data_IF_548179077289
#
_entry.id   IF_548179077289
#
_cell.length_a   1.000
_cell.length_b   1.000
_cell.length_c   1.000
_cell.angle_alpha   90.00
_cell.angle_beta   90.00
_cell.angle_gamma   90.00
#
_symmetry.space_group_name_H-M   'P 1'
#
loop_
_entity.id
_entity.type
_entity.pdbx_description
1 polymer ?
#
# COMPACT_ATOMS: atom_id res chain seq x y z
N UNK A 1 -51.22 -57.40 13.41
CA UNK A 1 -51.02 -58.09 12.58
C UNK A 1 -49.59 -58.18 12.29
N UNK A 2 -48.72 -59.26 12.29
CA UNK A 2 -47.20 -59.65 11.29
C UNK A 2 -46.30 -58.74 11.99
N UNK A 3 -45.81 -59.27 13.26
CA UNK A 3 -44.24 -59.64 13.87
C UNK A 3 -43.51 -60.97 12.60
N UNK A 4 -42.52 -60.66 11.92
CA UNK A 4 -41.85 -61.62 11.83
C UNK A 4 -40.20 -61.60 12.06
N UNK A 5 -39.89 -62.52 12.60
CA UNK A 5 -38.09 -62.26 13.32
C UNK A 5 -37.46 -63.39 12.51
N UNK A 6 -36.02 -63.69 11.82
CA UNK A 6 -35.33 -64.41 11.98
C UNK A 6 -35.72 -65.50 10.22
N UNK A 7 -34.80 -65.91 9.58
CA UNK A 7 -33.45 -66.53 10.03
C UNK A 7 -32.22 -67.13 8.98
N UNK A 8 -30.90 -67.15 9.33
CA UNK A 8 -29.86 -67.12 8.65
C UNK A 8 -29.51 -67.80 7.36
N UNK A 9 -28.31 -68.05 6.77
CA UNK A 9 -28.24 -68.73 6.01
C UNK A 9 -26.53 -68.53 5.57
N UNK A 10 -25.28 -69.18 5.26
CA UNK A 10 -24.23 -68.61 5.45
C UNK A 10 -23.17 -69.10 3.84
N UNK A 11 -22.25 -68.30 3.67
CA UNK A 11 -20.82 -68.70 3.02
C UNK A 11 -21.32 -68.79 1.83
N UNK A 12 -21.06 -68.49 1.00
CA UNK A 12 -19.84 -68.96 -0.63
C UNK A 12 -18.74 -67.72 -1.10
N UNK A 13 -17.33 -68.00 -0.18
CA UNK A 13 -15.99 -67.33 -0.53
C UNK A 13 -15.74 -67.62 -2.03
N UNK A 14 -16.10 -67.02 -3.42
CA UNK A 14 -15.19 -67.74 -4.55
C UNK A 14 -14.29 -66.43 -4.52
N UNK A 15 -12.80 -66.63 -4.47
CA UNK A 15 -12.10 -66.29 -4.85
C UNK A 15 -11.16 -66.49 -6.23
N UNK A 16 -12.16 -65.70 -7.36
CA UNK A 16 -11.69 -65.61 -8.53
C UNK A 16 -10.18 -65.15 -8.40
N UNK A 17 -8.94 -66.66 -8.63
CA UNK A 17 -7.29 -65.81 -9.11
C UNK A 17 -7.43 -65.53 -10.44
N UNK A 18 -7.66 -64.26 -10.42
CA UNK A 18 -6.98 -63.47 -12.05
C UNK A 18 -5.31 -63.39 -11.87
N UNK A 19 -5.22 -64.12 -12.72
CA UNK A 19 -3.31 -64.57 -13.28
C UNK A 19 -3.45 -63.43 -14.12
N UNK A 20 -2.74 -62.25 -13.71
CA UNK A 20 -2.60 -61.09 -14.96
C UNK A 20 -1.16 -61.44 -15.05
N UNK A 21 -0.48 -61.62 -16.25
CA UNK A 21 0.41 -61.43 -16.73
C UNK A 21 0.86 -60.20 -16.57
N UNK A 22 1.93 -60.08 -16.04
CA UNK A 22 2.66 -59.08 -16.18
C UNK A 22 3.92 -59.00 -16.92
N UNK A 23 3.46 -58.25 -18.05
CA UNK A 23 3.94 -57.78 -19.14
C UNK A 23 4.71 -56.65 -18.73
N UNK A 24 6.30 -56.49 -18.30
CA UNK A 24 6.65 -55.34 -18.18
C UNK A 24 7.26 -54.48 -19.50
N UNK A 25 6.89 -53.26 -19.83
CA UNK A 25 7.56 -52.28 -21.01
C UNK A 25 9.18 -52.36 -20.25
N UNK A 26 9.92 -52.37 -20.46
CA UNK A 26 10.82 -51.60 -20.37
C UNK A 26 10.89 -50.19 -20.91
N UNK A 27 10.34 -49.52 -20.87
CA UNK A 27 9.73 -48.45 -21.10
C UNK A 27 10.93 -47.60 -20.33
N UNK A 28 11.42 -46.68 -20.80
CA UNK A 28 12.28 -45.24 -20.06
C UNK A 28 11.32 -44.45 -20.15
N UNK A 29 10.25 -44.27 -19.15
CA UNK A 29 9.04 -43.54 -19.04
C UNK A 29 10.38 -41.92 -18.64
N UNK A 30 10.10 -41.03 -18.92
CA UNK A 30 10.91 -39.57 -18.79
C UNK A 30 9.27 -39.38 -17.99
N UNK A 31 9.15 -39.76 -16.17
CA UNK A 31 7.93 -38.66 -16.20
C UNK A 31 8.01 -37.36 -16.81
N UNK A 32 6.99 -36.83 -17.25
CA UNK A 32 7.06 -35.33 -17.25
C UNK A 32 7.05 -34.64 -15.81
N UNK A 33 8.19 -34.35 -15.17
CA UNK A 33 8.30 -33.23 -13.95
C UNK A 33 7.30 -32.81 -14.29
N UNK A 34 6.08 -32.19 -14.09
CA UNK A 34 5.18 -31.05 -14.06
C UNK A 34 6.33 -29.86 -13.34
N UNK A 35 6.63 -29.35 -13.63
CA UNK A 35 7.51 -28.05 -13.78
C UNK A 35 6.55 -27.42 -12.85
N UNK A 36 6.20 -27.05 -11.77
CA UNK A 36 5.57 -26.26 -10.70
C UNK A 36 5.87 -24.80 -11.42
N UNK A 37 5.04 -24.28 -11.48
CA UNK A 37 5.18 -22.89 -12.24
C UNK A 37 5.31 -22.15 -10.83
N UNK A 38 6.87 -22.00 -10.49
CA UNK A 38 6.86 -21.21 -9.54
C UNK A 38 7.47 -19.40 -10.10
N UNK A 39 5.65 -19.07 -9.50
CA UNK A 39 5.92 -17.60 -9.95
C UNK A 39 6.44 -17.00 -9.24
N UNK A 40 6.89 -15.52 -9.54
CA UNK A 40 6.98 -14.16 -9.00
C UNK A 40 6.07 -14.29 -8.05
N UNK A 41 6.00 -14.24 -6.65
CA UNK A 41 5.31 -13.79 -5.56
C UNK A 41 5.51 -12.89 -4.41
N UNK A 42 4.42 -11.83 -4.58
CA UNK A 42 4.46 -10.72 -3.74
C UNK A 42 3.97 -10.96 -2.08
N UNK A 43 4.52 -10.12 -1.36
CA UNK A 43 4.02 -9.63 -0.14
C UNK A 43 4.38 -7.92 -0.34
N UNK A 44 3.50 -7.21 0.93
CA UNK A 44 3.46 -5.98 0.93
C UNK A 44 2.35 -5.69 2.02
N UNK A 45 2.64 -4.30 2.76
CA UNK A 45 1.78 -3.68 3.31
C UNK A 45 2.02 -2.40 3.11
N UNK A 46 0.87 -1.36 3.25
CA UNK A 46 1.51 -0.16 3.84
C UNK A 46 -0.20 0.29 4.91
N UNK A 47 0.47 1.18 5.90
CA UNK A 47 -0.10 1.67 7.19
C UNK A 47 0.23 3.28 7.46
N UNK A 48 -0.90 3.87 7.53
CA UNK A 48 -0.79 5.24 7.85
C UNK A 48 0.22 5.81 9.80
N UNK A 49 -0.98 4.95 10.11
CA UNK A 49 -1.00 4.40 12.09
C UNK A 49 -0.85 3.76 11.99
N UNK A 50 -0.14 2.93 13.02
CA UNK A 50 0.05 1.79 13.83
C UNK A 50 0.42 2.05 15.54
N UNK A 51 -0.21 2.49 16.46
CA UNK A 51 0.26 2.55 17.85
C UNK A 51 -0.41 1.42 18.72
N UNK A 52 0.59 0.85 19.89
CA UNK A 52 0.12 0.82 20.87
C UNK A 52 0.76 1.11 21.66
N UNK A 53 -0.69 1.25 23.11
CA UNK A 53 -0.45 2.36 23.81
C UNK A 53 -0.88 2.33 25.02
N UNK A 54 -0.14 2.04 26.33
CA UNK A 54 -0.44 1.67 28.08
C UNK A 54 -1.86 2.22 28.43
N UNK A 55 -2.58 1.21 28.66
CA UNK A 55 -4.18 1.70 28.84
C UNK A 55 -5.00 2.09 27.41
N UNK A 56 -4.60 2.01 26.05
CA UNK A 56 -5.68 1.87 24.70
C UNK A 56 -5.57 0.51 24.21
N UNK A 57 -6.51 0.31 23.35
CA UNK A 57 -6.59 -0.67 22.75
C UNK A 57 -5.64 -0.41 21.59
N UNK A 58 -5.11 -1.28 21.02
CA UNK A 58 -4.48 -1.05 19.53
C UNK A 58 -4.77 -0.30 18.38
N UNK A 59 -4.56 0.65 17.80
CA UNK A 59 -4.74 1.75 16.73
C UNK A 59 -4.12 1.46 15.45
N UNK A 60 -4.82 1.05 14.80
CA UNK A 60 -4.47 1.43 13.49
C UNK A 60 -5.59 1.83 12.41
N UNK A 61 -5.31 2.73 11.70
CA UNK A 61 -5.39 3.98 10.71
C UNK A 61 -5.40 3.75 9.47
N UNK A 62 -5.51 3.97 8.26
CA UNK A 62 -5.93 3.48 6.94
C UNK A 62 -4.29 2.51 6.61
N UNK A 63 -4.81 1.02 6.86
CA UNK A 63 -3.88 -0.06 6.67
C UNK A 63 -4.58 -0.66 4.95
N UNK A 64 -3.92 -1.08 4.72
CA UNK A 64 -4.07 -1.80 3.30
C UNK A 64 -4.34 -3.23 3.80
N UNK A 65 -3.74 -3.88 4.37
CA UNK A 65 -3.69 -5.12 4.94
C UNK A 65 -2.59 -5.61 3.89
N UNK A 66 -1.63 -6.78 4.50
CA UNK A 66 -0.87 -7.61 3.26
C UNK A 66 -1.44 -8.23 1.81
N UNK A 67 -0.66 -7.78 0.89
CA UNK A 67 -1.17 -8.41 -0.55
C UNK A 67 -1.13 -9.99 -0.54
N UNK A 68 -1.71 -10.61 -1.61
CA UNK A 68 -1.90 -11.73 -1.75
C UNK A 68 -0.48 -11.79 -2.37
N UNK A 69 0.01 -13.40 -2.09
CA UNK A 69 1.12 -13.84 -2.66
C UNK A 69 1.30 -13.53 -4.05
N UNK A 70 0.10 -13.91 -4.91
CA UNK A 70 -0.65 -13.70 -6.09
C UNK A 70 -0.38 -12.08 -6.83
N UNK A 71 -0.08 -11.12 -5.79
CA UNK A 71 -0.34 -9.89 -6.13
C UNK A 71 -1.75 -9.14 -6.14
N UNK A 72 -1.60 -8.21 -7.07
CA UNK A 72 -2.79 -7.43 -7.15
C UNK A 72 -2.35 -5.88 -6.42
N UNK A 73 -3.71 -4.84 -5.94
CA UNK A 73 -3.66 -3.87 -5.43
C UNK A 73 -4.71 -3.39 -4.41
N UNK A 74 -3.72 -3.00 -3.18
CA UNK A 74 -4.90 -2.31 -2.01
C UNK A 74 -4.39 -1.24 -1.71
N UNK A 75 -5.48 -0.36 -1.11
CA UNK A 75 -5.61 0.87 -0.85
C UNK A 75 -6.26 1.48 0.53
N UNK A 76 -5.57 1.90 1.34
CA UNK A 76 -6.88 2.54 2.20
C UNK A 76 -6.43 4.04 2.18
N UNK A 77 -7.17 5.08 2.46
CA UNK A 77 -7.40 6.31 3.50
C UNK A 77 -8.46 6.93 4.00
N UNK A 78 -8.37 7.65 4.80
CA UNK A 78 -9.37 7.96 5.58
C UNK A 78 -8.78 9.85 5.03
N UNK A 79 -10.05 10.59 5.20
CA UNK A 79 -9.40 12.45 4.90
C UNK A 79 -8.86 12.79 6.20
N UNK A 80 -9.40 12.98 7.53
CA UNK A 80 -9.33 12.87 8.34
C UNK A 80 -9.36 11.58 9.76
N UNK A 81 -8.82 11.23 10.54
CA UNK A 81 -9.22 10.90 11.72
C UNK A 81 -8.38 11.86 13.32
N UNK A 82 -8.88 10.60 14.39
CA UNK A 82 -8.62 11.57 15.63
C UNK A 82 -9.19 10.85 16.45
N UNK A 83 -8.02 10.34 17.37
CA UNK A 83 -7.56 9.21 18.77
C UNK A 83 -7.86 10.13 19.45
N UNK A 84 -8.80 10.19 20.79
CA UNK A 84 -8.84 11.18 21.84
C UNK A 84 -7.37 11.22 22.64
N UNK A 85 -7.03 12.07 23.17
CA UNK A 85 -5.77 11.98 23.69
C UNK A 85 -4.42 11.41 23.16
N UNK A 86 -4.41 10.84 22.19
CA UNK A 86 -3.10 10.49 21.14
C UNK A 86 -2.60 11.10 20.23
N UNK A 87 -3.94 11.61 18.73
CA UNK A 87 -3.01 11.96 17.64
C UNK A 87 -4.16 13.06 16.92
N UNK A 88 -4.14 13.76 15.99
CA UNK A 88 -4.90 14.14 14.83
C UNK A 88 -4.56 13.84 13.65
N UNK A 89 -5.40 13.39 12.58
CA UNK A 89 -4.60 13.56 11.21
C UNK A 89 -5.29 13.84 10.08
N UNK A 90 -4.57 14.42 9.10
CA UNK A 90 -5.32 14.48 7.72
C UNK A 90 -4.81 13.94 6.67
N UNK A 91 -5.97 13.61 5.66
CA UNK A 91 -5.20 12.95 4.33
C UNK A 91 -4.44 11.41 4.81
N UNK A 92 -4.76 10.75 5.43
CA UNK A 92 -4.26 9.29 5.61
C UNK A 92 -4.52 8.77 4.09
N UNK A 93 -3.42 8.69 3.31
CA UNK A 93 -2.88 7.66 1.95
C UNK A 93 -2.06 6.69 2.37
N UNK A 94 -2.88 4.95 2.20
CA UNK A 94 -1.93 3.83 1.81
C UNK A 94 -2.41 3.30 0.78
N UNK A 95 -1.47 2.43 -0.06
CA UNK A 95 -1.13 1.76 -1.31
C UNK A 95 -0.46 1.14 -1.22
N UNK A 96 -0.65 -0.43 -1.94
CA UNK A 96 0.36 -1.65 -1.90
C UNK A 96 0.01 -2.32 -3.56
N UNK A 97 1.06 -2.31 -4.24
CA UNK A 97 0.87 -2.85 -4.89
C UNK A 97 2.11 -3.82 -6.01
N UNK A 98 1.50 -5.32 -5.80
CA UNK A 98 2.91 -6.51 -6.50
C UNK A 98 1.97 -6.65 -7.79
N UNK A 99 3.46 -6.65 -8.50
CA UNK A 99 2.56 -7.10 -10.00
C UNK A 99 3.75 -7.04 -10.88
N UNK A 100 3.89 -7.99 -11.72
CA UNK A 100 5.45 -8.40 -12.42
C UNK A 100 6.48 -8.29 -12.18
N UNK A 101 7.59 -7.24 -12.41
CA UNK A 101 8.90 -7.50 -11.32
C UNK A 101 8.91 -6.81 -9.91
N UNK A 102 7.77 -5.61 -9.71
CA UNK A 102 7.65 -5.07 -8.47
C UNK A 102 6.31 -5.14 -7.66
N UNK A 103 7.22 -5.16 -6.38
CA UNK A 103 6.55 -4.87 -5.03
C UNK A 103 6.79 -3.93 -4.32
N UNK A 104 5.54 -2.76 -4.58
CA UNK A 104 5.86 -1.34 -4.10
C UNK A 104 4.54 -0.92 -3.43
N UNK A 105 5.28 -0.33 -2.11
CA UNK A 105 4.36 0.00 -1.14
C UNK A 105 4.59 1.72 -0.73
N UNK A 106 3.38 2.33 -0.63
CA UNK A 106 3.57 3.85 0.24
C UNK A 106 2.75 4.20 1.28
N UNK A 107 2.72 4.83 2.14
CA UNK A 107 1.71 5.44 2.87
C UNK A 107 2.34 7.00 3.13
N UNK A 108 1.53 7.75 3.25
CA UNK A 108 2.03 9.23 3.93
C UNK A 108 0.63 9.54 4.76
N UNK A 109 0.89 10.88 5.91
CA UNK A 109 -0.01 11.48 6.23
C UNK A 109 -0.10 13.18 5.86
N UNK A 110 -0.48 13.82 5.79
CA UNK A 110 -0.45 15.31 5.42
C UNK A 110 -0.93 16.27 6.30
N UNK A 111 -1.05 15.93 7.19
CA UNK A 111 -0.72 16.75 8.63
C UNK A 111 -0.81 15.41 10.09
N UNK A 112 -0.02 15.67 10.70
CA UNK A 112 0.23 15.02 12.17
C UNK A 112 0.71 15.68 13.02
N UNK A 113 -0.78 15.24 14.24
CA UNK A 113 -0.46 16.01 15.54
C UNK A 113 -0.44 14.34 16.82
N UNK A 114 0.65 14.04 17.19
CA UNK A 114 0.66 12.76 18.52
C UNK A 114 0.88 13.89 19.82
N UNK A 115 0.54 13.19 20.78
CA UNK A 115 1.08 13.29 21.80
C UNK A 115 0.81 12.00 22.34
N UNK A 116 2.23 11.73 22.86
CA UNK A 116 2.20 10.38 23.41
C UNK A 116 3.63 10.65 24.62
N UNK A 117 3.11 9.59 25.95
CA UNK A 117 4.40 9.56 26.71
C UNK A 117 4.47 11.26 27.31
N UNK A 118 3.84 12.38 27.49
CA UNK A 118 4.21 13.51 27.87
C UNK A 118 5.19 14.03 26.61
N UNK A 119 5.14 13.50 25.50
CA UNK A 119 5.86 13.85 24.63
C UNK A 119 4.85 14.72 23.23
N UNK A 120 4.81 15.91 22.73
CA UNK A 120 4.37 16.21 21.43
C UNK A 120 5.22 16.05 20.32
N UNK A 121 4.34 15.48 19.15
CA UNK A 121 5.32 15.47 17.77
C UNK A 121 3.99 16.12 16.63
N UNK A 122 4.85 16.86 16.02
CA UNK A 122 4.12 17.68 15.03
C UNK A 122 4.70 17.50 13.49
N UNK A 123 3.91 16.88 12.73
CA UNK A 123 4.97 17.25 10.98
C UNK A 123 3.90 17.68 10.27
N UNK A 124 4.29 18.40 9.14
CA UNK A 124 3.13 18.82 7.57
C UNK A 124 3.27 18.07 7.08
N UNK A 125 3.99 16.78 6.66
CA UNK A 125 3.62 16.05 5.90
C UNK A 125 4.89 14.76 6.28
N UNK A 126 4.16 13.35 6.32
CA UNK A 126 5.19 11.81 6.66
C UNK A 126 5.00 10.89 4.95
N UNK A 127 5.74 10.98 4.73
CA UNK A 127 5.71 9.95 3.18
C UNK A 127 6.24 7.91 3.96
N UNK A 128 6.43 7.42 3.67
CA UNK A 128 7.16 6.29 3.51
C UNK A 128 7.24 5.43 2.67
N UNK A 129 8.26 5.20 1.33
CA UNK A 129 8.03 4.66 -0.05
C UNK A 129 9.32 3.13 0.62
N UNK A 130 8.36 2.23 0.05
CA UNK A 130 9.06 0.61 -0.05
C UNK A 130 9.16 -0.01 -1.94
N UNK A 131 10.09 -0.61 -1.94
CA UNK A 131 10.49 -1.03 -3.38
C UNK A 131 11.13 -2.27 -3.34
N UNK A 132 10.74 -3.45 -3.67
CA UNK A 132 11.35 -4.35 -3.62
C UNK A 132 10.96 -5.41 -5.64
N UNK A 133 12.41 -5.25 -6.05
CA UNK A 133 12.14 -5.59 -8.00
C UNK A 133 12.74 -6.87 -7.98
N UNK A 134 12.42 -7.65 -9.20
CA UNK A 134 13.20 -8.58 -9.83
C UNK A 134 14.56 -7.97 -10.19
N UNK A 135 15.26 -8.93 -10.67
CA UNK A 135 16.68 -8.13 -11.70
C UNK A 135 16.65 -9.31 -12.93
N UNK A 136 17.06 -8.80 -14.00
CA UNK A 136 17.13 -9.42 -15.56
C UNK A 136 18.71 -10.11 -14.58
N UNK A 137 18.22 -11.64 -14.94
CA UNK A 137 19.41 -12.66 -14.72
C UNK A 137 19.68 -13.44 -13.29
N UNK A 138 18.46 -12.55 -13.09
CA UNK A 138 18.30 -13.80 -11.23
C UNK A 138 18.36 -12.60 -9.95
N UNK A 139 17.81 -13.00 -9.09
CA UNK A 139 17.89 -12.00 -8.09
C UNK A 139 16.79 -10.87 -7.76
N UNK A 140 17.24 -10.11 -6.70
CA UNK A 140 16.28 -9.31 -6.53
C UNK A 140 16.78 -7.84 -5.95
N UNK A 141 16.63 -6.36 -5.93
CA UNK A 141 16.77 -5.06 -5.31
C UNK A 141 15.96 -4.72 -4.46
N UNK A 142 16.25 -4.12 -3.56
CA UNK A 142 15.33 -2.93 -2.50
C UNK A 142 15.75 -2.07 -2.48
N UNK A 143 14.93 -0.67 -2.64
CA UNK A 143 14.64 0.70 -2.53
C UNK A 143 13.70 0.85 -1.41
N UNK A 144 14.11 2.20 -0.79
CA UNK A 144 13.12 2.53 0.12
C UNK A 144 14.11 4.30 0.64
N UNK A 145 12.62 4.95 0.69
CA UNK A 145 13.08 6.31 0.90
C UNK A 145 11.72 7.15 2.15
N UNK A 146 12.10 7.58 3.02
CA UNK A 146 11.24 8.22 3.25
C UNK A 146 11.31 10.30 3.30
N UNK A 147 10.17 10.74 3.36
CA UNK A 147 10.12 12.26 3.27
C UNK A 147 9.69 12.85 4.25
N UNK A 148 9.95 13.65 4.94
CA UNK A 148 9.27 14.54 5.89
C UNK A 148 9.44 16.33 6.05
N UNK A 149 8.11 16.56 6.19
CA UNK A 149 8.39 18.15 6.40
C UNK A 149 7.81 18.72 7.17
N UNK A 150 8.59 19.65 8.16
CA UNK A 150 8.04 20.40 8.69
C UNK A 150 7.76 19.67 10.75
N UNK A 151 9.27 18.92 10.55
CA UNK A 151 8.87 17.74 11.86
C UNK A 151 9.28 18.65 12.99
N UNK A 152 8.49 19.12 13.95
CA UNK A 152 8.89 19.33 15.60
C UNK A 152 8.13 18.37 16.71
N UNK A 153 9.52 18.44 17.58
CA UNK A 153 9.40 17.51 18.72
C UNK A 153 9.64 18.36 19.91
N UNK A 154 8.32 18.56 20.59
CA UNK A 154 8.56 19.17 21.77
C UNK A 154 8.92 20.51 21.88
N UNK A 155 8.00 21.39 20.84
CA UNK A 155 8.36 22.43 20.11
C UNK A 155 9.53 22.82 19.91
N UNK A 156 10.50 22.01 18.88
CA UNK A 156 11.79 22.28 18.92
C UNK A 156 11.50 21.76 17.31
N UNK A 157 11.93 22.32 16.14
CA UNK A 157 12.42 22.04 15.09
C UNK A 157 13.54 20.58 14.70
N UNK A 158 13.05 19.77 14.10
CA UNK A 158 13.98 18.86 13.70
C UNK A 158 14.46 19.00 12.19
N UNK A 159 15.69 18.73 12.16
CA UNK A 159 16.54 18.87 10.87
C UNK A 159 16.30 17.12 10.55
N UNK A 160 15.90 17.03 9.45
CA UNK A 160 15.77 16.04 8.45
C UNK A 160 16.61 15.60 7.88
N UNK A 161 17.96 14.80 8.10
CA UNK A 161 19.34 14.68 7.31
C UNK A 161 18.70 13.65 6.30
N UNK A 162 17.45 13.12 5.90
CA UNK A 162 17.69 11.85 4.77
C UNK A 162 18.06 10.71 4.70
N UNK A 163 19.06 10.32 5.36
CA UNK A 163 19.55 9.40 5.99
C UNK A 163 18.89 8.21 6.64
N UNK A 164 19.23 6.97 6.31
CA UNK A 164 18.03 5.64 7.27
C UNK A 164 18.22 5.86 8.31
N UNK A 165 17.30 5.36 9.25
CA UNK A 165 17.96 5.71 11.15
C UNK A 165 18.53 6.49 11.40
N UNK A 166 18.02 7.63 11.54
CA UNK A 166 18.50 9.47 12.00
C UNK A 166 17.72 8.87 13.29
N UNK A 167 18.32 8.84 14.47
CA UNK A 167 17.66 8.88 15.69
C UNK A 167 17.91 10.09 17.08
N UNK A 168 16.49 10.30 17.26
CA UNK A 168 16.56 11.46 18.35
C UNK A 168 16.15 11.25 19.23
N UNK A 169 16.89 11.57 20.39
CA UNK A 169 16.49 10.93 21.88
C UNK A 169 15.58 11.83 22.45
N UNK A 170 14.70 11.12 23.57
CA UNK A 170 13.51 11.64 23.99
C UNK A 170 14.15 11.34 25.79
N UNK A 171 13.54 12.05 27.13
CA UNK A 171 13.81 12.45 28.10
C UNK A 171 13.49 10.90 28.24
N UNK A 172 12.22 10.03 27.90
CA UNK A 172 11.14 8.40 28.03
C UNK A 172 11.53 7.50 27.10
N UNK A 173 12.08 8.04 26.23
CA UNK A 173 12.49 6.91 25.17
C UNK A 173 12.64 7.93 23.96
N UNK A 174 12.84 7.51 22.15
CA UNK A 174 13.51 8.10 21.14
C UNK A 174 12.40 7.99 19.68
N UNK A 175 12.66 8.98 19.24
CA UNK A 175 12.20 8.77 17.33
C UNK A 175 13.24 8.54 16.69
N UNK A 176 13.02 7.37 15.47
CA UNK A 176 13.51 6.99 14.46
C UNK A 176 12.87 7.41 13.02
N UNK A 177 13.66 7.96 12.48
CA UNK A 177 13.17 8.85 11.74
C UNK A 177 13.75 7.94 10.51
N UNK A 178 12.92 7.60 8.87
CA UNK A 178 13.16 7.06 8.05
C UNK A 178 14.02 5.47 8.18
N UNK A 179 13.50 5.10 9.45
CA UNK A 179 13.61 3.67 10.21
C UNK A 179 13.33 2.68 8.64
N UNK A 180 14.58 1.89 8.26
CA UNK A 180 14.49 1.02 7.31
C UNK A 180 15.33 -0.21 7.88
N UNK A 181 14.69 -1.18 7.48
CA UNK A 181 15.15 -2.61 7.65
C UNK A 181 15.36 -3.22 6.70
N UNK A 182 16.05 -4.21 6.16
CA UNK A 182 16.20 -5.01 4.69
C UNK A 182 16.50 -6.32 4.77
N UNK A 183 15.99 -7.39 3.97
CA UNK A 183 16.52 -8.71 4.18
C UNK A 183 16.51 -8.88 2.31
N UNK A 184 17.67 -9.53 1.99
CA UNK A 184 17.86 -10.17 0.63
C UNK A 184 18.40 -11.47 0.70
N UNK A 185 17.65 -12.49 0.34
CA UNK A 185 17.97 -13.49 -0.04
C UNK A 185 17.88 -14.76 -0.99
N UNK A 186 18.63 -14.86 -2.11
CA UNK A 186 18.41 -16.56 -3.22
C UNK A 186 17.28 -15.53 -3.84
N UNK A 187 16.95 -14.46 -4.45
CA UNK A 187 15.36 -13.94 -5.08
C UNK A 187 14.47 -13.64 -4.25
N UNK A 188 14.51 -13.48 -2.44
CA UNK A 188 13.40 -12.90 -1.97
C UNK A 188 14.02 -12.13 -1.27
N UNK A 189 13.15 -10.64 -1.67
CA UNK A 189 14.08 -9.40 -1.06
C UNK A 189 12.84 -8.91 -0.86
N UNK A 190 12.63 -8.19 1.01
CA UNK A 190 12.06 -7.54 1.52
C UNK A 190 12.58 -6.24 2.22
N UNK A 191 11.68 -5.07 2.26
CA UNK A 191 12.27 -3.89 3.04
C UNK A 191 11.39 -3.40 3.74
N UNK A 192 11.31 -2.55 4.75
CA UNK A 192 10.56 -2.11 5.38
C UNK A 192 11.09 -0.59 5.51
N UNK A 193 9.89 0.30 5.18
CA UNK A 193 10.68 1.65 5.75
C UNK A 193 9.19 2.55 6.45
N UNK A 194 9.82 2.92 7.89
CA UNK A 194 8.69 3.70 8.24
C UNK A 194 9.27 5.11 8.40
N UNK A 195 8.13 6.23 8.28
CA UNK A 195 8.67 7.59 7.99
C UNK A 195 9.06 8.15 9.67
N UNK A 196 8.42 7.72 10.37
CA UNK A 196 8.32 8.07 11.85
C UNK A 196 8.22 6.74 12.96
N UNK A 197 9.12 6.23 13.61
CA UNK A 197 9.00 5.27 14.72
C UNK A 197 8.88 6.03 16.31
N UNK A 198 7.98 6.09 16.72
CA UNK A 198 7.84 6.88 18.06
C UNK A 198 8.15 5.49 18.94
N UNK A 199 9.48 5.26 20.12
CA UNK A 199 9.23 4.65 21.01
C UNK A 199 9.28 5.53 22.74
N UNK A 200 7.94 5.39 23.84
CA UNK A 200 8.57 6.05 24.63
C UNK A 200 8.23 4.21 25.42
N UNK A 201 9.41 4.38 26.25
CA UNK A 201 9.94 3.18 27.31
C UNK A 201 9.10 2.65 28.39
N UNK A 202 8.50 1.23 28.14
CA UNK A 202 7.58 1.17 29.07
C UNK A 202 5.89 1.81 28.85
N UNK A 203 5.61 3.10 27.67
CA UNK A 203 4.43 3.20 27.42
C UNK A 203 3.79 3.05 26.29
N UNK A 204 4.51 3.71 24.87
CA UNK A 204 4.15 3.36 23.59
C UNK A 204 5.16 2.92 22.65
N UNK A 205 4.58 1.95 21.68
CA UNK A 205 5.10 2.10 20.31
C UNK A 205 4.61 2.34 19.40
N UNK A 206 4.56 3.80 18.41
CA UNK A 206 3.85 4.33 17.64
C UNK A 206 4.67 4.73 16.20
N UNK A 207 4.11 4.00 14.95
CA UNK A 207 4.57 3.97 13.94
C UNK A 207 3.86 5.13 12.87
N UNK A 208 4.20 6.11 12.36
CA UNK A 208 3.82 6.77 11.16
C UNK A 208 4.26 6.50 10.14
N UNK A 209 3.25 6.26 9.31
CA UNK A 209 4.03 5.79 7.77
C UNK A 209 4.60 4.91 7.76
N UNK A 210 3.88 4.00 7.19
CA UNK A 210 5.22 2.04 7.52
C UNK A 210 4.81 1.95 6.09
N UNK A 211 5.53 1.44 5.16
CA UNK A 211 5.74 0.95 3.78
C UNK A 211 6.56 -0.55 3.93
N UNK A 212 5.88 -1.46 3.54
CA UNK A 212 6.68 -3.08 3.46
C UNK A 212 6.91 -3.28 1.83
N UNK A 213 7.50 -3.57 1.82
CA UNK A 213 7.38 -3.96 -0.05
C UNK A 213 8.57 -5.72 0.09
N UNK A 214 8.02 -6.52 -0.67
CA UNK A 214 8.97 -7.72 -0.23
C UNK A 214 8.67 -8.39 -1.86
N UNK A 215 9.40 -9.22 -2.91
CA UNK A 215 9.14 -10.01 -3.74
C UNK A 215 9.97 -11.34 -3.60
N UNK A 216 9.43 -12.67 -4.22
CA UNK A 216 9.95 -13.61 -3.88
C UNK A 216 10.40 -14.19 -5.71
N UNK A 217 11.45 -13.74 -6.22
CA UNK A 217 11.65 -13.41 -7.84
C UNK A 217 11.87 -15.08 -8.03
N UNK A 218 10.90 -15.45 -8.88
CA UNK A 218 10.72 -16.71 -10.04
C UNK A 218 10.44 -15.86 -11.50
N UNK A 219 9.79 -17.09 -11.95
CA UNK A 219 8.97 -16.43 -13.63
C UNK A 219 8.16 -15.34 -13.06
N UNK A 220 8.37 -14.50 -13.96
CA UNK A 220 7.20 -13.14 -13.85
C UNK A 220 5.88 -13.42 -14.48
N UNK A 221 4.61 -13.21 -13.59
CA UNK A 221 3.39 -13.48 -14.68
C UNK A 221 2.91 -12.01 -14.76
N UNK A 222 3.04 -12.04 -15.73
CA UNK A 222 2.65 -10.87 -17.28
C UNK A 222 0.96 -10.68 -17.08
N UNK A 223 -0.10 -10.99 -16.42
CA UNK A 223 -1.35 -10.14 -16.05
C UNK A 223 -1.08 -9.25 -15.18
N UNK A 224 -1.05 -8.12 -15.59
CA UNK A 224 -1.40 -7.05 -14.22
C UNK A 224 -2.22 -5.82 -14.88
N UNK A 225 -2.43 -5.09 -13.97
CA UNK A 225 -3.35 -3.82 -14.38
C UNK A 225 -3.29 -2.53 -14.68
N UNK A 226 -3.67 -1.84 -14.88
CA UNK A 226 -3.24 -0.41 -14.94
C UNK A 226 -3.30 0.32 -13.74
N UNK A 227 -2.67 0.74 -13.10
CA UNK A 227 -2.79 1.44 -11.44
C UNK A 227 -2.29 2.92 -11.45
N UNK A 228 -2.81 3.62 -10.59
CA UNK A 228 -1.35 5.02 -10.37
C UNK A 228 -1.97 4.70 -8.84
N UNK A 229 -0.93 5.17 -8.32
CA UNK A 229 -1.58 5.44 -6.82
C UNK A 229 -0.27 7.14 -6.35
N UNK A 230 -0.65 8.27 -5.32
CA UNK A 230 -0.04 8.63 -4.79
C UNK A 230 -0.42 9.16 -3.42
N UNK A 231 0.59 9.59 -2.89
CA UNK A 231 0.32 10.89 -1.83
C UNK A 231 1.13 12.25 -1.97
N UNK A 232 0.51 13.55 -1.30
CA UNK A 232 1.54 14.66 -1.64
C UNK A 232 0.78 15.87 -1.76
N UNK A 233 1.54 17.06 -2.14
CA UNK A 233 0.66 18.36 -2.15
C UNK A 233 1.04 19.09 -3.09
N UNK A 234 0.27 20.32 -3.50
CA UNK A 234 0.41 20.91 -4.46
C UNK A 234 0.39 22.43 -3.72
N UNK A 235 0.90 23.48 -4.63
CA UNK A 235 0.71 25.04 -4.26
C UNK A 235 0.30 25.49 -4.80
N UNK A 236 -0.57 25.01 -6.09
CA UNK A 236 -1.05 25.66 -7.26
C UNK A 236 -2.59 25.43 -6.75
N UNK A 237 -3.05 25.57 -5.74
CA UNK A 237 -4.51 25.92 -5.14
C UNK A 237 -5.16 27.66 -5.69
N UNK A 238 -6.21 27.56 -5.73
CA UNK A 238 -6.89 28.99 -5.93
C UNK A 238 -6.40 30.07 -4.81
N UNK A 239 -6.35 29.67 -2.90
CA UNK A 239 -5.56 30.10 -2.12
C UNK A 239 -3.88 30.72 -2.47
N UNK A 240 -3.74 29.76 -3.07
CA UNK A 240 -1.95 29.70 -2.95
C UNK A 240 -1.70 29.11 -1.74
N UNK A 241 -2.32 28.28 -1.05
CA UNK A 241 -2.33 27.53 0.35
C UNK A 241 -2.03 26.37 -0.05
N UNK A 242 -1.18 25.06 0.47
CA UNK A 242 -0.93 23.90 0.64
C UNK A 242 -1.91 22.81 -0.05
N UNK A 243 -2.32 22.46 -1.45
CA UNK A 243 -3.23 21.24 -1.51
C UNK A 243 -2.72 20.12 -0.96
N UNK A 244 -3.58 19.25 0.19
CA UNK A 244 -2.61 18.15 -0.20
C UNK A 244 -3.65 17.12 -0.25
N UNK A 245 -3.60 16.03 -1.05
CA UNK A 245 -4.31 14.91 -1.86
C UNK A 245 -3.57 13.14 -1.35
N UNK A 246 -4.20 12.37 -1.31
CA UNK A 246 -4.10 11.01 -1.71
C UNK A 246 -5.03 10.45 -2.87
N UNK A 247 -4.48 9.57 -3.75
CA UNK A 247 -4.61 9.45 -4.64
C UNK A 247 -4.73 7.76 -5.43
N UNK A 248 -5.81 7.49 -5.47
CA UNK A 248 -5.48 6.05 -6.16
C UNK A 248 -6.52 5.66 -7.61
N UNK A 249 -6.31 4.89 -8.57
CA UNK A 249 -6.81 4.74 -9.66
C UNK A 249 -6.71 3.74 -10.31
N UNK A 250 -7.51 3.17 -11.08
CA UNK A 250 -7.61 2.08 -11.84
C UNK A 250 -8.74 0.95 -11.92
N UNK A 251 -8.13 -0.08 -13.16
CA UNK A 251 -9.08 -1.24 -12.80
C UNK A 251 -8.72 -2.50 -12.64
N UNK A 252 -9.58 -3.26 -11.42
CA UNK A 252 -9.22 -4.29 -10.62
C UNK A 252 -10.49 -5.51 -11.27
N UNK A 253 -10.15 -6.32 -11.51
CA UNK A 253 -11.24 -7.39 -11.70
C UNK A 253 -11.84 -6.94 -12.56
N UNK A 254 -12.16 -6.19 -13.71
CA UNK A 254 -13.26 -5.54 -14.39
C UNK A 254 -14.11 -4.72 -13.67
N UNK A 255 -13.72 -4.00 -12.64
CA UNK A 255 -14.33 -2.98 -11.97
C UNK A 255 -13.37 -1.85 -11.40
N UNK A 256 -13.71 -0.31 -11.97
CA UNK A 256 -13.05 0.74 -10.59
C UNK A 256 -12.52 0.78 -9.61
N UNK A 257 -11.42 0.82 -9.53
CA UNK A 257 -11.09 0.61 -7.91
C UNK A 257 -9.90 1.65 -7.56
N UNK A 258 -10.17 2.65 -6.70
CA UNK A 258 -9.78 3.63 -5.99
C UNK A 258 -10.25 4.16 -5.19
N UNK A 259 -9.62 5.66 -4.61
CA UNK A 259 -10.23 6.51 -3.84
C UNK A 259 -9.62 7.84 -3.74
N UNK A 260 -10.24 9.31 -3.95
CA UNK A 260 -9.70 10.53 -3.92
C UNK A 260 -9.97 10.57 -2.28
N UNK A 261 -8.81 11.49 -1.32
CA UNK A 261 -8.83 12.77 -0.55
C UNK A 261 -8.12 14.03 -0.74
N UNK A 262 -8.79 14.68 -0.72
CA UNK A 262 -7.89 15.85 -0.93
C UNK A 262 -8.52 16.88 0.01
N UNK A 263 -7.56 18.14 0.79
CA UNK A 263 -7.32 19.10 1.36
C UNK A 263 -7.14 20.06 1.09
N UNK A 264 -7.88 21.19 0.55
CA UNK A 264 -6.70 22.86 0.15
C UNK A 264 -6.77 23.40 1.97
N UNK A 265 -6.30 23.75 2.42
CA UNK A 265 -5.35 24.37 3.82
C UNK A 265 -5.64 25.71 3.75
N UNK A 266 -5.90 26.94 2.53
CA UNK A 266 -6.36 28.14 2.49
C UNK A 266 -8.07 28.47 2.55
N UNK A 267 -8.19 27.67 1.44
CA UNK A 267 -9.89 28.02 1.26
C UNK A 267 -10.62 27.01 2.68
N UNK A 268 -10.11 25.87 3.15
CA UNK A 268 -10.91 24.92 3.72
C UNK A 268 -11.81 23.77 3.15
N UNK A 269 -11.38 23.66 1.60
CA UNK A 269 -11.95 22.37 1.13
C UNK A 269 -11.98 21.55 1.85
N UNK A 270 -12.40 20.50 1.77
CA UNK A 270 -12.40 19.11 1.96
C UNK A 270 -13.17 17.90 1.11
N UNK A 271 -12.43 17.29 0.07
CA UNK A 271 -13.20 16.30 -0.85
C UNK A 271 -12.92 15.14 0.17
N UNK A 272 -13.88 14.11 -0.27
CA UNK A 272 -14.18 12.51 0.10
C UNK A 272 -14.60 11.81 -1.41
N UNK A 273 -13.77 11.27 -1.83
CA UNK A 273 -14.00 10.43 -2.94
C UNK A 273 -15.11 9.48 -2.12
N UNK A 274 -16.05 9.29 -2.81
CA UNK A 274 -17.30 8.18 -2.57
C UNK A 274 -17.05 7.11 -3.52
N UNK A 275 -17.05 7.16 -4.94
CA UNK A 275 -16.90 6.00 -5.98
C UNK A 275 -15.65 6.69 -7.18
N UNK A 276 -15.12 5.74 -8.00
CA UNK A 276 -14.53 5.95 -9.11
C UNK A 276 -15.64 5.62 -10.43
N UNK A 277 -15.47 6.37 -11.16
CA UNK A 277 -16.34 5.96 -12.01
C UNK A 277 -15.97 5.99 -13.70
N UNK A 278 -14.67 6.31 -13.60
CA UNK A 278 -14.09 6.66 -14.96
C UNK A 278 -12.14 6.31 -14.55
N UNK A 279 -11.79 5.91 -15.53
CA UNK A 279 -10.05 5.48 -15.43
C UNK A 279 -9.48 5.55 -17.09
N UNK A 280 -8.69 6.57 -17.39
CA UNK A 280 -8.78 6.71 -18.92
C UNK A 280 -6.61 6.66 -18.58
N UNK A 281 -6.19 6.14 -20.00
CA UNK A 281 -4.89 6.06 -19.44
C UNK A 281 -4.52 7.52 -20.68
N UNK A 282 -4.05 8.57 -20.55
CA UNK A 282 -3.99 9.50 -21.32
C UNK A 282 -2.93 10.08 -22.35
N UNK A 283 -1.92 9.40 -21.59
CA UNK A 283 -0.22 9.01 -21.86
C UNK A 283 0.53 8.12 -21.08
N UNK A 284 1.38 7.88 -21.62
CA UNK A 284 2.95 7.21 -20.96
C UNK A 284 3.20 6.81 -19.58
N UNK A 285 2.63 8.74 -19.21
CA UNK A 285 2.65 9.30 -17.74
C UNK A 285 1.90 9.67 -17.05
N UNK A 286 0.36 9.58 -17.99
CA UNK A 286 -0.49 10.42 -17.62
C UNK A 286 -1.80 9.49 -17.00
N UNK A 287 -2.61 9.50 -16.26
CA UNK A 287 -3.62 8.93 -16.17
C UNK A 287 -5.11 9.84 -15.26
N UNK A 288 -6.16 9.87 -15.79
CA UNK A 288 -7.48 10.42 -16.25
C UNK A 288 -8.31 9.40 -15.47
N UNK A 289 -8.84 10.06 -13.97
CA UNK A 289 -9.82 9.43 -12.79
C UNK A 289 -11.23 10.50 -12.66
N UNK A 290 -12.07 9.80 -12.90
CA UNK A 290 -13.84 10.40 -12.47
C UNK A 290 -14.43 10.13 -11.39
N UNK A 291 -14.81 10.93 -10.63
CA UNK A 291 -15.71 9.76 -9.46
C UNK A 291 -16.70 10.67 -8.91
N UNK A 292 -17.89 10.11 -7.71
CA UNK A 292 -18.32 10.97 -7.16
C UNK A 292 -17.48 11.34 -5.76
N UNK A 293 -18.01 12.53 -5.58
CA UNK A 293 -17.18 12.66 -4.01
C UNK A 293 -18.71 13.44 -3.13
N UNK A 294 -18.13 13.48 -1.98
CA UNK A 294 -18.59 14.74 -1.08
C UNK A 294 -17.05 16.08 -0.76
N UNK A 295 -18.31 17.00 -0.93
CA UNK A 295 -17.20 18.20 -0.51
C UNK A 295 -17.90 18.67 0.77
N UNK A 296 -16.79 18.55 1.77
CA UNK A 296 -17.11 19.67 3.08
C UNK A 296 -18.26 18.54 3.92
N UNK A 297 -18.38 17.19 3.28
CA UNK A 297 -19.12 16.29 4.44
C UNK A 297 -20.57 16.40 3.32
N UNK A 298 -20.70 17.14 2.69
CA UNK A 298 -21.94 17.18 1.48
C UNK A 298 -22.02 16.99 0.22
N UNK A 299 -22.48 15.18 0.07
CA UNK A 299 -22.53 14.05 -1.13
C UNK A 299 -23.18 15.08 -2.25
N UNK A 300 -23.47 14.37 -3.61
CA UNK A 300 -24.35 14.93 -4.61
C UNK A 300 -22.62 15.69 -5.62
N UNK A 301 -21.37 16.12 -5.15
CA UNK A 301 -20.13 16.42 -6.48
C UNK A 301 -20.02 15.14 -6.94
N UNK A 302 -18.68 15.60 -8.17
CA UNK A 302 -18.55 14.70 -8.54
C UNK A 302 -17.13 15.49 -8.93
N UNK A 303 -15.56 14.87 -9.32
CA UNK A 303 -14.54 14.70 -9.11
C UNK A 303 -13.75 14.82 -10.57
N UNK A 304 -12.58 15.18 -11.60
CA UNK A 304 -12.27 14.77 -12.26
C UNK A 304 -10.30 14.80 -11.54
N UNK A 305 -9.81 14.37 -11.78
CA UNK A 305 -7.96 14.38 -11.05
C UNK A 305 -7.06 13.79 -12.60
N UNK A 306 -6.60 14.19 -12.58
CA UNK A 306 -5.51 14.09 -13.99
C UNK A 306 -3.98 13.90 -12.62
N UNK A 307 -3.41 13.05 -12.98
CA UNK A 307 -2.00 12.84 -12.14
C UNK A 307 -1.30 12.28 -13.43
N UNK A 308 -0.07 12.74 -13.36
CA UNK A 308 1.15 11.81 -13.70
C UNK A 308 2.76 11.92 -13.16
N UNK A 309 3.40 10.80 -13.59
CA UNK A 309 4.49 10.26 -12.95
C UNK A 309 5.31 10.72 -13.56
N UNK A 310 6.67 11.45 -13.47
CA UNK A 310 7.32 11.80 -14.26
C UNK A 310 8.65 11.90 -13.45
N UNK A 311 8.62 10.47 -12.78
CA UNK A 311 10.03 9.94 -12.37
C UNK A 311 10.17 10.43 -10.85
N UNK A 312 10.74 9.36 -10.22
CA UNK A 312 11.40 9.62 -8.79
C UNK A 312 12.55 10.54 -8.43
N UNK A 313 12.52 11.65 -7.41
CA UNK A 313 11.29 11.13 -6.52
C UNK A 313 10.44 11.73 -6.37
N UNK A 314 9.70 12.22 -7.15
CA UNK A 314 8.38 12.32 -7.48
C UNK A 314 7.91 14.31 -7.58
N UNK A 315 9.38 15.15 -7.54
CA UNK A 315 9.76 16.01 -7.62
C UNK A 315 8.49 16.28 -9.17
N UNK A 316 9.05 16.51 -10.28
CA UNK A 316 8.50 16.05 -11.25
C UNK A 316 6.68 15.75 -11.51
N UNK A 317 6.39 15.02 -10.86
CA UNK A 317 5.15 14.54 -11.05
C UNK A 317 4.27 15.84 -10.73
N UNK A 318 2.89 15.24 -11.11
CA UNK A 318 2.02 16.51 -11.66
C UNK A 318 0.47 16.08 -10.82
N UNK A 319 -0.32 17.19 -9.95
CA UNK A 319 -1.62 16.76 -9.28
C UNK A 319 -2.46 17.79 -10.21
N UNK A 320 -3.22 17.37 -10.46
CA UNK A 320 -4.61 18.38 -10.78
C UNK A 320 -6.08 17.79 -10.37
N UNK A 321 -7.20 18.99 -9.68
CA UNK A 321 -7.81 18.36 -9.57
C UNK A 321 -9.11 19.56 -10.08
N UNK A 322 -10.28 18.83 -10.38
CA UNK A 322 -11.22 19.89 -11.09
C UNK A 322 -12.43 19.08 -10.36
N UNK A 323 -13.56 20.08 -9.48
CA UNK A 323 -14.66 19.85 -8.90
C UNK A 323 -16.19 20.06 -9.69
N UNK A 324 -16.95 19.55 -9.20
CA UNK A 324 -18.14 20.17 -10.24
C UNK A 324 -19.16 20.95 -9.71
N UNK A 325 -18.27 21.69 -9.06
CA UNK A 325 -18.71 23.12 -7.81
C UNK A 325 -18.13 24.22 -8.19
N UNK A 326 -17.10 23.86 -9.16
CA UNK A 326 -16.03 24.62 -10.38
C UNK A 326 -14.34 24.95 -9.48
N UNK A 327 -14.39 24.57 -8.69
CA UNK A 327 -13.47 24.38 -7.58
C UNK A 327 -12.27 23.47 -8.64
N UNK A 328 -10.98 24.32 -9.06
CA UNK A 328 -9.95 23.69 -9.43
C UNK A 328 -8.78 24.09 -8.63
N UNK A 329 -7.64 23.14 -8.84
CA UNK A 329 -6.37 23.18 -8.27
C UNK A 329 -5.18 22.37 -9.24
N UNK A 330 -4.26 22.79 -9.24
CA UNK A 330 -2.83 21.81 -10.09
C UNK A 330 -1.77 22.45 -9.36
N UNK A 331 -0.76 21.70 -9.86
CA UNK A 331 0.57 21.81 -10.01
C UNK A 331 1.47 20.50 -9.89
N UNK A 332 2.67 21.13 -10.21
CA UNK A 332 3.93 19.56 -9.18
C UNK A 332 4.05 20.10 -8.05
N UNK A 333 4.46 17.97 -7.53
CA UNK A 333 4.34 18.02 -6.52
C UNK A 333 5.20 18.72 -5.53
N UNK A 334 5.04 19.69 -4.70
CA UNK A 334 6.05 20.34 -3.32
C UNK A 334 6.45 19.30 -2.60
N UNK A 335 5.99 17.87 -2.41
CA UNK A 335 6.42 16.64 -2.18
C UNK A 335 5.06 15.67 -2.31
N UNK A 336 5.64 14.52 -1.78
CA UNK A 336 5.25 13.19 -1.85
C UNK A 336 5.22 12.70 -3.38
N UNK A 337 4.71 11.58 -3.65
CA UNK A 337 5.17 10.99 -4.95
C UNK A 337 3.76 10.60 -5.53
N UNK A 338 3.49 10.34 -7.29
CA UNK A 338 2.91 9.47 -7.48
C UNK A 338 3.75 8.14 -8.25
N UNK A 339 3.17 7.39 -8.36
CA UNK A 339 3.47 5.96 -8.80
C UNK A 339 2.54 5.32 -9.84
N UNK A 340 3.07 4.99 -11.36
CA UNK A 340 2.28 4.45 -12.21
C UNK A 340 2.98 3.06 -12.05
N UNK A 341 1.96 1.89 -11.95
CA UNK A 341 1.63 0.85 -12.09
C UNK A 341 1.25 0.07 -13.04
N UNK A 342 2.44 0.05 -14.17
CA UNK A 342 1.72 -0.90 -14.94
C UNK A 342 1.96 -2.50 -15.24
N UNK A 343 1.14 -3.18 -16.20
CA UNK A 343 1.38 -4.75 -16.57
C UNK A 343 3.08 -4.42 -16.89
N UNK A 344 3.83 -5.85 -16.50
CA UNK A 344 4.59 -5.56 -17.41
C UNK A 344 5.15 -6.39 -18.69
N UNK A 345 5.32 -5.97 -19.87
CA UNK A 345 5.50 -6.18 -21.24
C UNK A 345 6.30 -7.46 -21.19
N UNK A 346 5.16 -8.44 -21.88
CA UNK A 346 6.47 -9.55 -22.47
C UNK A 346 7.54 -8.94 -23.47
N UNK A 347 9.08 -9.59 -22.74
CA UNK A 347 10.15 -9.52 -23.68
C UNK A 347 10.01 -10.09 -25.05
#
# INVERSE_FOLDING_TARGET
MKKKLSQHWSSFVVRLLLVVLLVWPTGSGIQPVLAQANNTTYSGQATVVRATVLGLPPVVLSDTGPLPGSGGARQASLLEASVPGLLTAEVLHASTVGQGEHSRSEASVAKLNLTVGGNTIAADFLMARAEAACRLGGGCSVGGASEIVALDINGQRIIVAGQPNQTITLPNGRVVINEQSRSQSDGTCAITVNALHVVIDGIADVIISSAHADINCRQPVCPGGDFVTGGGWITGTPSGAKGTFGVAGGIKNGAFWGHLSYIDHGSGVKVKGTGVTAYIVVDDMTRHIEGTAEINGQGGFTYRVDVADRGEPGRNDSFMISLSNGYTAMGNLAGGNIQLHQPCRKR
#
